data_IF_243111889363
#
_entry.id   IF_243111889363
#
_cell.length_a   1.000
_cell.length_b   1.000
_cell.length_c   1.000
_cell.angle_alpha   90.00
_cell.angle_beta   90.00
_cell.angle_gamma   90.00
#
_symmetry.space_group_name_H-M   'P 1'
#
loop_
_entity.id
_entity.type
_entity.pdbx_description
1 polymer ?
#
# COMPACT_ATOMS: atom_id res chain seq x y z
N UNK A 1 4.27 7.24 -59.62
CA UNK A 1 3.58 6.32 -58.37
C UNK A 1 4.17 6.28 -57.08
N UNK A 2 3.91 6.96 -56.05
CA UNK A 2 4.52 6.65 -54.54
C UNK A 2 4.13 5.24 -54.20
N UNK A 3 5.08 4.79 -53.64
CA UNK A 3 4.77 3.57 -52.63
C UNK A 3 5.81 3.46 -51.98
N UNK A 4 6.84 3.78 -50.58
CA UNK A 4 5.32 3.11 -49.42
C UNK A 4 6.48 2.60 -48.87
N UNK A 5 7.49 3.16 -47.87
CA UNK A 5 8.15 3.18 -46.58
C UNK A 5 6.92 1.78 -45.61
N UNK A 6 7.60 0.78 -45.60
CA UNK A 6 7.17 -0.24 -44.25
C UNK A 6 7.37 0.28 -43.08
N UNK A 7 6.90 0.82 -42.36
CA UNK A 7 7.35 1.12 -40.73
C UNK A 7 7.19 0.13 -39.93
N UNK A 8 8.43 -0.81 -39.96
CA UNK A 8 8.37 -1.98 -38.93
C UNK A 8 7.44 -1.51 -37.79
N UNK A 9 6.71 -2.10 -37.07
CA UNK A 9 6.17 -1.32 -35.68
C UNK A 9 7.29 -1.70 -34.48
N UNK A 10 7.44 -0.60 -33.65
CA UNK A 10 8.75 -1.03 -32.90
C UNK A 10 7.43 -1.22 -31.24
N UNK A 11 7.36 -2.68 -31.20
CA UNK A 11 6.98 -3.36 -30.21
C UNK A 11 7.76 -2.34 -28.69
N UNK A 12 6.73 -1.31 -28.35
CA UNK A 12 7.02 -0.73 -26.83
C UNK A 12 7.06 -1.65 -26.41
N UNK A 13 8.28 -2.67 -25.41
CA UNK A 13 8.04 -3.33 -24.70
C UNK A 13 8.03 -2.94 -23.44
N UNK A 14 7.11 -1.67 -23.25
CA UNK A 14 6.96 -0.85 -22.08
C UNK A 14 5.89 -0.96 -21.07
N UNK A 15 5.66 -2.34 -20.77
CA UNK A 15 5.18 -2.43 -19.85
C UNK A 15 5.56 -3.84 -18.61
N UNK A 16 6.49 -3.56 -18.34
CA UNK A 16 7.38 -4.50 -17.43
C UNK A 16 8.74 -2.95 -16.67
N UNK A 17 7.53 -2.10 -15.94
CA UNK A 17 8.23 -0.27 -15.44
C UNK A 17 8.47 -1.31 -14.12
N UNK A 18 9.71 -1.57 -13.83
CA UNK A 18 10.25 -1.77 -12.15
C UNK A 18 9.03 -2.13 -11.02
N UNK A 19 8.08 -3.20 -11.42
CA UNK A 19 7.10 -3.71 -10.45
C UNK A 19 7.83 -4.86 -10.26
N UNK A 20 9.13 -5.46 -10.97
CA UNK A 20 9.95 -7.14 -10.60
C UNK A 20 10.98 -6.97 -9.92
N UNK A 21 11.16 -5.68 -8.95
CA UNK A 21 12.16 -6.05 -8.24
C UNK A 21 11.99 -6.95 -7.06
N UNK A 22 12.75 -8.05 -6.91
CA UNK A 22 12.22 -9.03 -6.41
C UNK A 22 11.99 -9.27 -4.60
N UNK A 23 10.59 -9.12 -4.77
CA UNK A 23 9.97 -8.80 -3.41
C UNK A 23 9.97 -10.28 -2.64
N UNK A 24 10.63 -10.90 -2.30
CA UNK A 24 10.81 -12.14 -1.73
C UNK A 24 9.44 -12.28 -0.73
N UNK A 25 9.01 -11.19 -0.59
CA UNK A 25 7.77 -11.10 0.04
C UNK A 25 6.61 -10.78 -0.44
N UNK A 26 5.38 -11.90 -0.46
CA UNK A 26 3.75 -11.61 -1.28
C UNK A 26 3.35 -11.03 0.05
N UNK A 27 2.19 -10.32 -0.05
CA UNK A 27 1.05 -9.83 0.48
C UNK A 27 -0.19 -10.06 -0.44
N UNK A 28 -1.08 -10.83 0.34
CA UNK A 28 -2.35 -10.80 -0.38
C UNK A 28 -3.88 -11.00 1.07
N UNK A 29 -4.93 -10.85 0.78
CA UNK A 29 -5.74 -10.88 1.74
C UNK A 29 -6.58 -12.06 1.04
N UNK A 30 -6.97 -12.33 1.72
CA UNK A 30 -7.81 -13.79 1.44
C UNK A 30 -9.06 -14.17 2.31
N UNK A 31 -10.13 -14.68 1.58
CA UNK A 31 -11.03 -14.85 2.60
C UNK A 31 -11.40 -16.16 3.47
N UNK A 32 -11.83 -16.48 4.63
CA UNK A 32 -12.19 -17.92 5.21
C UNK A 32 -13.55 -18.23 4.83
N UNK A 33 -13.47 -19.40 4.05
CA UNK A 33 -14.31 -20.28 4.12
C UNK A 33 -15.57 -20.20 4.25
N UNK A 34 -15.47 -20.35 6.00
CA UNK A 34 -16.59 -20.45 7.10
C UNK A 34 -17.83 -18.98 6.81
N UNK A 35 -16.54 -17.99 7.71
CA UNK A 35 -17.06 -16.43 8.28
C UNK A 35 -16.90 -15.74 7.34
N UNK A 36 -16.53 -15.84 5.87
CA UNK A 36 -16.16 -14.73 5.03
C UNK A 36 -15.25 -13.36 5.99
N UNK A 37 -14.42 -14.07 6.70
CA UNK A 37 -13.41 -13.07 7.61
C UNK A 37 -12.11 -12.93 6.90
N UNK A 38 -11.37 -11.44 6.82
CA UNK A 38 -10.97 -11.27 5.99
C UNK A 38 -9.30 -11.51 7.02
N UNK A 39 -8.54 -12.15 5.97
CA UNK A 39 -6.72 -12.62 6.72
C UNK A 39 -5.91 -11.89 5.40
N UNK A 40 -5.27 -11.43 6.30
CA UNK A 40 -3.41 -11.18 5.37
C UNK A 40 -2.68 -12.26 5.92
N UNK A 41 -2.61 -13.09 4.46
CA UNK A 41 -1.67 -14.19 3.99
C UNK A 41 -0.07 -13.34 3.54
N UNK A 42 1.15 -13.36 4.09
CA UNK A 42 1.88 -13.09 3.63
C UNK A 42 2.78 -14.59 3.60
N UNK A 43 4.12 -14.33 2.87
CA UNK A 43 5.20 -15.36 2.90
C UNK A 43 6.59 -14.19 2.75
N UNK A 44 7.18 -14.85 3.50
CA UNK A 44 8.65 -14.11 3.88
C UNK A 44 10.20 -15.20 4.13
N UNK A 45 11.36 -14.74 4.34
CA UNK A 45 12.29 -15.29 4.75
C UNK A 45 13.68 -14.56 6.02
N UNK A 46 13.56 -15.51 6.67
CA UNK A 46 14.15 -15.23 7.98
C UNK A 46 14.70 -16.54 8.42
N UNK A 47 16.15 -15.96 8.63
CA UNK A 47 17.54 -16.98 8.66
C UNK A 47 17.51 -18.09 7.82
N UNK A 48 17.07 -17.82 6.52
CA UNK A 48 17.35 -18.99 5.56
C UNK A 48 15.96 -19.96 5.37
N UNK A 49 15.34 -19.56 6.38
CA UNK A 49 13.52 -19.92 6.42
C UNK A 49 12.29 -19.17 5.73
N UNK A 50 12.20 -20.31 5.20
CA UNK A 50 10.57 -19.73 4.07
C UNK A 50 9.71 -19.56 4.77
N UNK A 51 9.10 -18.91 5.15
CA UNK A 51 7.54 -19.22 5.87
C UNK A 51 6.67 -18.28 4.93
N UNK A 52 5.14 -18.72 4.91
CA UNK A 52 3.89 -18.82 4.51
C UNK A 52 3.29 -18.51 6.20
N UNK A 53 2.74 -17.63 6.16
CA UNK A 53 1.90 -16.77 7.81
C UNK A 53 0.94 -16.14 7.04
N UNK A 54 -0.13 -15.82 8.12
CA UNK A 54 -1.44 -15.91 7.92
C UNK A 54 -1.73 -14.89 9.18
N UNK A 55 -2.65 -13.72 8.75
CA UNK A 55 -2.91 -13.20 10.46
C UNK A 55 -4.32 -12.07 10.11
N UNK A 56 -5.35 -12.06 11.23
CA UNK A 56 -6.61 -11.59 11.52
C UNK A 56 -6.32 -10.33 11.67
N UNK A 57 -5.03 -9.88 12.34
CA UNK A 57 -4.47 -8.75 12.73
C UNK A 57 -4.93 -9.03 14.32
N UNK A 58 -5.15 -10.05 15.05
CA UNK A 58 -5.42 -10.46 16.32
C UNK A 58 -4.33 -11.82 16.76
N UNK A 59 -4.81 -12.41 15.60
CA UNK A 59 -3.44 -13.96 16.26
C UNK A 59 -3.21 -13.74 14.70
N UNK A 60 -1.90 -14.95 14.82
CA UNK A 60 -0.72 -15.15 13.79
C UNK A 60 -0.76 -17.15 13.46
N UNK A 61 -0.72 -17.06 11.95
CA UNK A 61 -0.19 -18.57 11.93
C UNK A 61 0.54 -18.49 11.49
N UNK A 62 1.53 -19.64 10.80
CA UNK A 62 2.88 -19.30 10.36
C UNK A 62 2.88 -21.22 10.02
N UNK A 63 4.36 -21.48 8.70
CA UNK A 63 4.61 -22.30 9.05
C UNK A 63 5.71 -22.29 8.06
N UNK A 64 7.05 -22.69 8.84
CA UNK A 64 8.05 -22.29 8.25
C UNK A 64 8.96 -23.77 7.53
N UNK A 65 9.49 -23.70 6.47
CA UNK A 65 10.42 -24.35 5.52
C UNK A 65 11.87 -24.12 5.64
N UNK A 66 12.57 -25.16 6.18
CA UNK A 66 14.20 -25.32 6.10
C UNK A 66 14.28 -25.49 4.69
N UNK A 67 16.17 -25.81 4.67
CA UNK A 67 16.31 -25.87 2.79
C UNK A 67 15.74 -27.36 2.72
N UNK A 68 15.94 -28.38 3.75
CA UNK A 68 15.65 -29.62 3.73
C UNK A 68 14.47 -30.16 3.20
N UNK A 69 13.46 -29.23 4.27
CA UNK A 69 11.95 -29.63 3.94
C UNK A 69 10.98 -28.48 2.89
N UNK A 70 11.87 -28.00 2.53
CA UNK A 70 11.21 -26.77 1.04
C UNK A 70 11.59 -27.44 0.06
N UNK A 71 12.78 -29.28 -0.49
CA UNK A 71 12.88 -29.71 -1.47
C UNK A 71 11.33 -30.19 -0.97
N UNK A 72 10.69 -31.06 -0.54
CA UNK A 72 9.61 -31.57 -0.33
C UNK A 72 8.74 -31.24 -0.69
N UNK A 73 8.42 -29.34 -0.06
CA UNK A 73 7.51 -28.82 -0.37
C UNK A 73 7.28 -28.24 -2.12
N UNK A 74 8.31 -28.12 -2.42
CA UNK A 74 8.53 -27.47 -4.03
C UNK A 74 8.11 -28.95 -4.53
N UNK A 75 8.74 -29.96 -4.60
CA UNK A 75 7.94 -31.53 -4.94
C UNK A 75 6.83 -31.22 -4.82
N UNK A 76 5.69 -31.36 -3.87
CA UNK A 76 4.56 -31.49 -3.57
C UNK A 76 3.50 -30.12 -4.77
N UNK A 77 4.08 -28.88 -4.78
CA UNK A 77 3.53 -28.07 -5.31
C UNK A 77 4.09 -27.62 -7.01
N UNK A 78 4.67 -28.46 -7.45
CA UNK A 78 5.63 -28.99 -8.83
C UNK A 78 6.00 -27.53 -8.80
N UNK A 79 6.97 -26.74 -8.21
CA UNK A 79 7.64 -25.70 -8.15
C UNK A 79 9.16 -25.63 -8.45
N UNK A 80 9.50 -25.61 -9.02
CA UNK A 80 11.14 -25.14 -9.41
C UNK A 80 12.18 -24.33 -8.58
N UNK A 81 11.36 -23.00 -8.12
CA UNK A 81 11.66 -22.32 -6.61
C UNK A 81 10.44 -21.91 -5.82
N UNK A 82 11.28 -21.23 -4.82
CA UNK A 82 9.85 -20.39 -3.62
C UNK A 82 9.51 -19.01 -4.34
N UNK A 83 10.28 -18.88 -5.74
CA UNK A 83 9.50 -17.26 -6.02
C UNK A 83 8.37 -17.88 -7.51
N UNK A 84 8.63 -19.26 -7.94
CA UNK A 84 7.39 -19.60 -8.14
C UNK A 84 5.97 -19.75 -7.31
N UNK A 85 6.04 -20.20 -6.21
CA UNK A 85 5.17 -20.31 -5.11
C UNK A 85 4.33 -18.87 -5.56
N UNK A 86 5.79 -18.15 -4.67
CA UNK A 86 5.47 -16.36 -4.84
C UNK A 86 4.39 -15.93 -6.02
N UNK A 87 4.92 -16.37 -6.93
CA UNK A 87 3.86 -15.77 -8.60
C UNK A 87 2.62 -16.26 -8.04
N UNK A 88 2.53 -18.01 -8.14
CA UNK A 88 1.74 -18.85 -7.83
C UNK A 88 0.60 -18.01 -7.20
N UNK A 89 1.30 -17.90 -5.92
CA UNK A 89 0.30 -16.90 -4.73
C UNK A 89 -0.57 -16.06 -4.83
N UNK A 90 0.33 -14.76 -5.54
CA UNK A 90 -0.22 -13.92 -6.11
C UNK A 90 -0.96 -13.90 -6.95
N UNK A 91 -1.18 -14.56 -8.12
CA UNK A 91 -2.00 -14.59 -9.21
C UNK A 91 -3.08 -15.39 -8.60
N UNK A 92 -3.61 -16.46 -8.02
CA UNK A 92 -4.68 -17.10 -7.27
C UNK A 92 -5.27 -15.84 -6.50
N UNK A 93 -4.25 -15.13 -5.82
CA UNK A 93 -5.20 -14.05 -4.62
C UNK A 93 -5.75 -13.07 -5.33
N UNK A 94 -4.91 -12.53 -6.73
CA UNK A 94 -5.81 -11.75 -7.78
C UNK A 94 -7.18 -12.41 -8.62
N UNK A 95 -6.91 -13.43 -8.81
CA UNK A 95 -8.31 -14.40 -9.33
C UNK A 95 -9.18 -14.69 -8.69
N UNK A 96 -8.85 -14.57 -7.22
CA UNK A 96 -9.78 -14.99 -5.86
C UNK A 96 -10.10 -16.83 -6.43
N UNK A 97 -9.18 -17.37 -6.24
CA UNK A 97 -8.77 -18.67 -6.79
C UNK A 97 -7.71 -19.25 -4.94
N UNK A 98 -7.81 -18.16 -4.01
CA UNK A 98 -7.42 -18.49 -2.67
C UNK A 98 -7.96 -18.45 -1.24
N UNK A 99 -8.00 -19.50 -0.61
CA UNK A 99 -9.61 -19.08 0.59
C UNK A 99 -8.48 -19.92 1.78
N UNK A 100 -9.11 -19.17 2.86
CA UNK A 100 -8.27 -20.06 4.46
C UNK A 100 -9.80 -20.99 5.14
N UNK A 101 -9.51 -21.99 5.36
CA UNK A 101 -9.88 -22.27 6.60
C UNK A 101 -9.74 -22.38 7.92
N UNK A 102 -10.18 -22.03 8.84
CA UNK A 102 -9.79 -21.65 10.21
C UNK A 102 -10.27 -22.67 11.07
N UNK A 103 -9.37 -23.01 12.01
CA UNK A 103 -9.47 -23.76 13.04
C UNK A 103 -8.95 -23.65 14.24
N UNK A 104 -9.63 -24.40 15.78
CA UNK A 104 -9.15 -23.86 16.83
C UNK A 104 -7.31 -24.10 17.13
N UNK A 105 -7.10 -24.56 16.66
CA UNK A 105 -5.32 -24.82 17.27
C UNK A 105 -4.60 -24.54 15.39
N UNK A 106 -4.83 -24.05 14.67
CA UNK A 106 -4.41 -24.26 13.14
C UNK A 106 -5.56 -23.47 11.97
N UNK A 107 -4.64 -23.51 11.04
CA UNK A 107 -5.40 -23.04 9.80
C UNK A 107 -4.89 -23.55 8.46
N UNK A 108 -5.72 -23.92 7.68
CA UNK A 108 -5.56 -24.09 5.97
C UNK A 108 -5.52 -23.44 5.02
N UNK A 109 -4.59 -22.83 4.31
CA UNK A 109 -4.42 -21.88 3.02
C UNK A 109 -4.65 -22.81 1.95
N UNK A 110 -5.63 -22.42 0.96
CA UNK A 110 -6.19 -23.33 0.19
C UNK A 110 -5.32 -22.21 -1.47
N UNK A 111 -4.96 -23.42 -2.02
CA UNK A 111 -5.06 -22.74 -3.38
C UNK A 111 -5.14 -23.94 -4.72
N UNK A 112 -6.02 -23.02 -5.57
CA UNK A 112 -7.54 -23.76 -6.62
C UNK A 112 -8.17 -23.89 -6.62
N UNK A 113 -9.43 -24.20 -7.02
CA UNK A 113 -11.01 -24.53 -7.23
C UNK A 113 -11.14 -25.71 -7.94
N UNK A 114 -10.68 -26.70 -7.41
CA UNK A 114 -10.56 -28.38 -8.17
C UNK A 114 -9.95 -29.28 -7.54
N UNK A 115 -9.81 -30.67 -8.77
CA UNK A 115 -9.29 -31.91 -8.37
C UNK A 115 -7.83 -31.41 -8.45
N UNK A 116 -7.05 -31.16 -7.59
CA UNK A 116 -5.67 -31.05 -7.79
C UNK A 116 -5.19 -29.40 -6.70
N UNK A 117 -6.74 -29.18 -6.13
CA UNK A 117 -6.35 -27.95 -4.91
C UNK A 117 -5.11 -28.74 -3.92
N UNK A 118 -4.37 -26.88 -3.83
CA UNK A 118 -2.74 -27.18 -3.01
C UNK A 118 -3.15 -26.36 -2.00
N UNK A 119 -2.83 -27.24 -0.08
CA UNK A 119 -3.48 -26.75 0.78
C UNK A 119 -2.07 -27.05 1.22
N UNK A 120 -1.85 -25.73 2.13
CA UNK A 120 -1.10 -25.57 3.38
C UNK A 120 -1.45 -25.71 4.33
N UNK A 121 -1.19 -26.58 5.35
CA UNK A 121 -1.46 -26.35 6.89
C UNK A 121 -0.35 -25.40 7.85
N UNK A 122 -0.94 -24.45 8.46
CA UNK A 122 -0.83 -23.39 8.92
C UNK A 122 -0.52 -23.73 10.91
N UNK A 123 0.08 -23.75 11.93
CA UNK A 123 0.21 -23.80 13.06
C UNK A 123 0.07 -22.30 13.45
N UNK A 124 -1.14 -22.29 14.71
CA UNK A 124 -1.10 -21.05 15.54
C UNK A 124 -0.01 -20.41 16.16
N UNK A 125 0.57 -19.00 16.20
CA UNK A 125 1.38 -18.85 16.79
C UNK A 125 1.31 -18.66 18.38
N UNK A 126 1.32 -18.74 19.80
CA UNK A 126 1.39 -18.49 20.77
C UNK A 126 1.78 -17.21 21.91
N UNK A 127 1.34 -16.65 22.68
CA UNK A 127 2.20 -15.54 23.18
C UNK A 127 3.24 -14.34 22.88
N UNK A 128 3.73 -14.52 23.29
CA UNK A 128 4.70 -13.57 22.97
C UNK A 128 5.54 -13.57 20.86
N UNK A 129 5.61 -14.76 20.73
CA UNK A 129 5.72 -14.72 19.59
C UNK A 129 4.89 -14.27 18.46
N UNK A 130 3.40 -14.85 18.51
CA UNK A 130 2.25 -14.07 17.61
C UNK A 130 2.34 -12.40 18.11
N UNK A 131 2.89 -11.86 19.30
CA UNK A 131 3.10 -10.27 19.07
C UNK A 131 4.30 -10.09 18.45
N UNK A 132 5.35 -10.52 18.56
CA UNK A 132 6.80 -10.37 18.11
C UNK A 132 6.48 -10.12 16.60
N UNK A 133 5.95 -11.51 15.91
CA UNK A 133 5.92 -11.22 14.56
C UNK A 133 4.79 -10.58 13.81
N UNK A 134 3.94 -9.89 14.40
CA UNK A 134 3.09 -9.07 14.23
C UNK A 134 3.44 -7.87 14.44
N UNK A 135 4.41 -7.24 14.97
CA UNK A 135 5.00 -6.10 15.48
C UNK A 135 6.34 -6.53 14.10
N UNK A 136 7.35 -7.11 13.78
CA UNK A 136 7.86 -6.80 12.36
C UNK A 136 7.51 -7.19 10.96
N UNK A 137 6.11 -7.92 10.80
CA UNK A 137 5.25 -7.30 9.90
C UNK A 137 4.92 -6.30 10.11
N UNK A 138 3.92 -5.48 10.77
CA UNK A 138 3.89 -4.01 10.43
C UNK A 138 5.18 -2.95 9.88
N UNK A 139 5.96 -3.42 10.82
CA UNK A 139 7.21 -2.36 10.22
C UNK A 139 7.86 -2.95 8.85
N UNK A 140 7.58 -4.37 8.62
CA UNK A 140 7.64 -4.38 7.47
C UNK A 140 7.36 -3.89 6.35
N UNK A 141 6.05 -4.10 6.56
CA UNK A 141 4.78 -3.13 5.37
C UNK A 141 5.33 -1.76 5.79
N UNK A 142 5.12 -1.05 6.39
CA UNK A 142 5.61 -0.03 6.51
C UNK A 142 6.95 0.73 5.59
N UNK A 143 8.13 0.19 5.82
CA UNK A 143 9.31 -0.25 5.32
C UNK A 143 9.28 -0.24 3.69
N UNK A 144 8.14 -1.01 3.50
CA UNK A 144 8.46 -1.33 1.99
C UNK A 144 7.10 -0.62 1.37
N UNK A 145 6.09 0.56 1.54
CA UNK A 145 5.78 1.60 1.60
C UNK A 145 6.43 2.96 1.18
N UNK A 146 7.24 2.52 2.24
CA UNK A 146 8.56 4.40 2.13
C UNK A 146 9.39 4.08 0.90
N UNK A 147 9.87 2.59 0.60
CA UNK A 147 10.52 2.21 -0.48
C UNK A 147 9.57 2.24 -2.15
N UNK A 148 8.26 1.85 -1.99
CA UNK A 148 7.56 2.72 -3.15
C UNK A 148 7.53 3.93 -3.44
N UNK A 149 7.51 4.57 -2.25
CA UNK A 149 7.41 5.84 -2.42
C UNK A 149 8.58 7.08 -2.37
N UNK A 150 9.92 6.71 -2.31
CA UNK A 150 10.97 6.79 -2.53
C UNK A 150 11.06 7.63 -4.26
N UNK A 151 11.63 8.82 -4.26
CA UNK A 151 11.11 10.09 -5.29
C UNK A 151 12.00 9.11 -6.55
N UNK A 152 12.78 8.23 -6.55
CA UNK A 152 13.51 7.75 -7.76
C UNK A 152 12.55 6.87 -8.69
N UNK A 153 11.38 6.20 -7.61
CA UNK A 153 10.51 5.58 -8.42
C UNK A 153 9.64 6.32 -9.23
N UNK A 154 9.29 6.37 -10.38
CA UNK A 154 8.35 7.45 -11.41
C UNK A 154 6.94 7.07 -11.38
N UNK A 155 6.32 7.12 -10.40
CA UNK A 155 5.08 5.84 -9.74
C UNK A 155 4.34 7.30 -9.60
N UNK A 156 4.41 8.56 -9.34
CA UNK A 156 3.73 9.48 -9.33
C UNK A 156 3.45 10.13 -10.12
N UNK A 157 1.98 10.37 -10.61
CA UNK A 157 1.40 11.31 -11.81
C UNK A 157 1.77 12.55 -11.42
N UNK A 158 2.29 13.55 -12.24
CA UNK A 158 3.18 14.96 -12.29
C UNK A 158 2.19 15.52 -11.98
N UNK A 159 1.31 15.71 -11.00
CA UNK A 159 -0.11 16.32 -10.68
C UNK A 159 0.43 17.25 -9.39
N UNK A 160 1.23 16.90 -8.38
CA UNK A 160 1.44 17.79 -7.04
C UNK A 160 3.22 18.37 -7.33
N UNK A 161 3.32 18.87 -8.43
CA UNK A 161 4.88 20.09 -8.61
C UNK A 161 4.60 21.07 -8.09
N UNK A 162 4.72 21.73 -6.53
CA UNK A 162 4.49 22.55 -6.27
C UNK A 162 5.65 23.77 -6.52
N UNK A 163 4.91 24.18 -7.75
CA UNK A 163 5.88 24.76 -8.70
C UNK A 163 6.93 25.96 -8.12
N UNK A 164 8.05 26.30 -7.89
CA UNK A 164 9.16 27.21 -7.73
C UNK A 164 9.14 27.49 -8.88
N UNK A 165 8.52 28.55 -9.46
CA UNK A 165 8.95 28.76 -10.69
C UNK A 165 9.52 30.03 -10.63
N UNK A 166 11.11 29.43 -10.36
CA UNK A 166 12.28 30.14 -11.60
C UNK A 166 11.69 30.76 -12.59
N UNK A 167 11.06 31.76 -12.54
CA UNK A 167 10.32 32.96 -13.39
C UNK A 167 12.13 33.89 -13.54
N UNK A 168 12.65 33.58 -14.39
CA UNK A 168 13.75 33.89 -15.02
C UNK A 168 12.94 34.85 -16.04
N UNK A 169 12.64 36.15 -16.11
CA UNK A 169 12.32 37.01 -17.10
C UNK A 169 12.36 38.78 -16.30
N UNK A 170 12.65 39.78 -17.18
CA UNK A 170 13.19 41.06 -17.08
C UNK A 170 12.91 41.53 -15.71
N UNK A 171 13.26 42.32 -14.72
CA UNK A 171 12.96 43.70 -13.91
C UNK A 171 11.67 44.09 -14.03
N UNK A 172 10.83 43.89 -13.61
CA UNK A 172 9.36 44.90 -13.18
C UNK A 172 9.94 45.54 -12.13
N UNK A 173 10.15 47.00 -12.07
CA UNK A 173 10.46 47.47 -10.26
C UNK A 173 8.92 47.51 -9.34
N UNK A 174 9.68 46.51 -8.27
CA UNK A 174 8.64 46.20 -7.30
C UNK A 174 8.27 47.45 -6.17
N UNK A 175 7.29 48.67 -6.60
CA UNK A 175 7.05 49.62 -5.65
C UNK A 175 7.00 48.77 -4.44
N UNK A 176 7.93 48.91 -3.39
CA UNK A 176 7.52 48.11 -1.78
C UNK A 176 6.56 48.76 -1.82
N UNK A 177 5.53 47.23 -1.29
CA UNK A 177 4.18 46.85 -0.29
C UNK A 177 4.14 47.42 0.70
N UNK A 178 3.36 47.53 1.00
CA UNK A 178 2.45 48.37 2.68
C UNK A 178 3.04 46.85 3.50
N UNK A 179 3.37 47.13 4.55
CA UNK A 179 2.95 45.75 5.45
C UNK A 179 1.59 45.61 6.29
N UNK A 180 1.06 44.27 5.62
CA UNK A 180 -0.43 43.88 6.29
C UNK A 180 -1.09 43.49 4.28
N UNK A 181 -0.59 43.83 3.66
CA UNK A 181 -1.43 43.62 2.38
C UNK A 181 -0.80 41.80 1.69
N UNK A 182 -1.92 41.16 1.67
CA UNK A 182 -2.49 39.81 1.78
C UNK A 182 -1.52 39.73 0.63
N UNK A 183 -0.71 38.18 1.19
CA UNK A 183 0.54 37.65 -0.17
C UNK A 183 -0.65 36.67 -1.20
N UNK A 184 -1.55 36.46 -0.29
CA UNK A 184 -2.19 34.81 -1.28
C UNK A 184 -3.15 35.50 -2.45
N UNK A 185 -3.80 36.78 -2.06
CA UNK A 185 -4.96 37.80 -3.39
C UNK A 185 -4.26 38.76 -3.20
N UNK A 186 -3.33 39.50 -4.41
CA UNK A 186 -2.97 40.51 -4.02
C UNK A 186 -4.58 41.72 -5.37
N UNK A 187 -5.14 42.01 -4.22
CA UNK A 187 -6.34 43.34 -4.49
C UNK A 187 -7.46 42.71 -3.68
N UNK A 188 -7.30 41.81 -2.83
CA UNK A 188 -8.80 41.77 -2.25
C UNK A 188 -8.71 43.03 -1.10
N UNK A 189 -9.62 43.68 -1.07
CA UNK A 189 -9.69 44.86 -0.21
C UNK A 189 -10.24 43.83 1.26
N UNK A 190 -9.74 44.12 2.51
CA UNK A 190 -10.11 43.76 3.93
C UNK A 190 -11.60 43.83 3.96
N UNK A 191 -12.75 43.29 4.27
CA UNK A 191 -13.38 43.64 4.86
C UNK A 191 -13.41 44.44 6.07
N UNK A 192 -14.34 45.66 6.44
CA UNK A 192 -14.01 46.58 7.44
C UNK A 192 -14.59 45.90 8.52
N UNK A 193 -14.39 46.15 9.75
CA UNK A 193 -14.49 45.36 10.99
C UNK A 193 -16.41 46.27 11.23
N UNK A 194 -17.48 45.46 11.77
CA UNK A 194 -18.36 46.31 12.03
C UNK A 194 -17.88 47.13 12.83
N UNK A 195 -18.39 47.95 12.90
CA UNK A 195 -18.42 49.33 13.87
C UNK A 195 -19.90 49.08 14.73
N UNK A 196 -19.60 48.59 16.25
CA UNK A 196 -20.72 48.69 16.43
C UNK A 196 -21.74 49.12 17.09
N UNK A 197 -23.13 49.53 17.26
CA UNK A 197 -24.31 50.01 17.87
C UNK A 197 -23.88 50.60 19.24
N UNK A 198 -24.13 51.73 19.14
CA UNK A 198 -24.12 52.33 20.62
C UNK A 198 -25.75 52.42 20.86
N UNK A 199 -26.20 51.83 22.24
CA UNK A 199 -27.51 51.69 22.70
C UNK A 199 -27.61 52.82 23.41
N UNK A 200 -28.35 53.92 23.18
CA UNK A 200 -28.32 55.15 24.65
C UNK A 200 -29.52 54.21 25.93
N UNK A 201 -28.23 54.03 26.71
CA UNK A 201 -29.34 53.63 28.06
C UNK A 201 -29.98 54.57 28.44
N UNK A 202 -31.38 54.92 28.33
CA UNK A 202 -32.42 55.74 29.06
C UNK A 202 -33.17 55.35 30.20
N UNK A 203 -32.03 55.37 31.46
CA UNK A 203 -32.69 55.41 32.90
C UNK A 203 -34.50 55.50 32.89
N UNK A 204 -35.41 54.26 32.99
CA UNK A 204 -35.92 54.50 33.49
C UNK A 204 -36.32 53.37 34.77
N UNK A 205 -35.80 54.42 35.99
CA UNK A 205 -36.10 54.19 37.27
C UNK A 205 -37.82 53.94 37.31
N UNK A 206 -37.93 53.15 38.39
CA UNK A 206 -39.14 52.78 39.00
C UNK A 206 -40.42 53.03 38.91
N UNK A 207 -41.55 52.19 39.11
CA UNK A 207 -41.49 51.22 40.01
C UNK A 207 -42.86 50.31 40.35
N UNK A 208 -42.89 49.38 41.58
CA UNK A 208 -43.80 48.47 41.60
C UNK A 208 -44.91 48.47 40.81
#
# INVERSE_FOLDING_TARGET
>A
SVQANQVLPHQTHSSMSLQTLFCNTSYCIVLDKKSQSRFLCYTHRKNGIFYICLTNAADVWSTGYTEDTLTQFRQRFALKSTEDYILKLRLACSSGDVSVVVHDTGAELHMGSGPGNQSVTLSKLEGPQATEELKELLFRMADSLIQLFSPDSSVWPDEFEPRWQQSSAPSVTVKRRLPGASLINPGTKKKLQATGVAFDDEDQSEQC
#
